data_IF_724168650535
#
_entry.id   IF_724168650535
#
_cell.length_a   1.000
_cell.length_b   1.000
_cell.length_c   1.000
_cell.angle_alpha   90.00
_cell.angle_beta   90.00
_cell.angle_gamma   90.00
#
_symmetry.space_group_name_H-M   'P 1'
#
loop_
_entity.id
_entity.type
_entity.pdbx_description
1 polymer ?
#
# COMPACT_ATOMS: atom_id res chain seq x y z
N UNK A 1 -8.90 0.46 54.56
CA UNK A 1 -8.72 1.63 53.75
C UNK A 1 -7.80 1.85 53.10
N UNK A 2 -7.10 0.83 52.11
CA UNK A 2 -5.47 1.49 51.16
C UNK A 2 -6.37 0.99 49.56
N UNK A 3 -6.34 1.84 48.68
CA UNK A 3 -7.35 2.14 47.48
C UNK A 3 -5.43 1.32 46.53
N UNK A 4 -6.15 0.72 45.82
CA UNK A 4 -5.17 1.11 44.45
C UNK A 4 -5.74 0.59 43.25
N UNK A 5 -6.27 1.04 42.21
CA UNK A 5 -6.45 0.82 40.93
C UNK A 5 -5.19 0.64 40.25
N UNK A 6 -5.02 -0.56 39.94
CA UNK A 6 -3.84 -1.22 38.97
C UNK A 6 -5.01 -0.76 37.48
N UNK A 7 -4.89 0.43 36.72
CA UNK A 7 -5.13 0.83 35.54
C UNK A 7 -4.44 -0.27 34.50
N UNK A 8 -4.88 -1.00 34.17
CA UNK A 8 -3.88 -1.24 32.69
C UNK A 8 -4.03 -0.64 31.19
N UNK A 9 -3.52 0.11 31.28
CA UNK A 9 -3.55 0.61 30.23
C UNK A 9 -2.08 0.21 28.90
N UNK A 10 -1.78 -0.24 27.94
CA UNK A 10 -1.81 -0.46 26.82
C UNK A 10 -2.11 -1.41 25.58
N UNK A 11 -3.20 -0.43 25.60
CA UNK A 11 -2.98 0.07 23.72
C UNK A 11 -2.32 -0.86 22.95
N UNK A 12 -4.16 -1.39 22.67
CA UNK A 12 -4.04 -2.80 21.21
C UNK A 12 -3.50 -1.26 20.17
N UNK A 13 -1.87 -1.64 20.36
CA UNK A 13 -1.75 -1.05 18.85
C UNK A 13 -2.25 -1.51 17.72
N UNK A 14 -3.43 -0.74 16.86
CA UNK A 14 -4.03 -0.83 15.70
C UNK A 14 -2.27 -0.43 15.20
N UNK A 15 -1.69 -2.06 14.60
CA UNK A 15 -0.99 -1.86 13.23
C UNK A 15 -2.76 -1.67 12.63
N UNK A 16 -2.55 -0.15 12.06
CA UNK A 16 -3.65 -0.19 10.65
C UNK A 16 -3.50 -0.89 9.58
N UNK A 17 -4.28 -2.31 9.80
CA UNK A 17 -4.13 -2.67 8.64
C UNK A 17 -4.46 -1.91 7.90
N UNK A 18 -3.81 -1.51 6.50
CA UNK A 18 -3.35 -0.65 5.39
C UNK A 18 -4.74 -1.27 4.69
N UNK A 19 -5.72 -0.02 4.13
CA UNK A 19 -7.10 -0.96 4.12
C UNK A 19 -6.66 -1.11 2.23
N UNK A 20 -6.58 -2.36 1.97
CA UNK A 20 -6.25 -2.51 0.69
C UNK A 20 -6.73 -3.13 -0.15
N UNK A 21 -7.15 -2.78 -1.24
CA UNK A 21 -8.41 -3.04 -1.82
C UNK A 21 -8.76 -4.54 -2.40
N UNK A 22 -9.32 -4.77 -2.68
CA UNK A 22 -9.41 -6.01 -3.41
C UNK A 22 -9.38 -5.75 -5.06
N UNK A 23 -9.46 -6.91 -6.05
CA UNK A 23 -9.17 -6.93 -7.51
C UNK A 23 -10.63 -5.77 -7.75
N UNK A 24 -11.42 -6.19 -7.59
CA UNK A 24 -12.34 -5.68 -8.01
C UNK A 24 -12.27 -4.44 -8.09
N UNK A 25 -12.08 -4.17 -6.90
CA UNK A 25 -11.97 -2.33 -6.02
C UNK A 25 -11.28 -1.72 -7.04
N UNK A 26 -9.87 -2.35 -7.11
CA UNK A 26 -8.79 -1.87 -8.60
C UNK A 26 -9.55 -1.89 -9.81
N UNK A 27 -10.38 -2.77 -10.25
CA UNK A 27 -10.47 -2.55 -11.57
C UNK A 27 -11.74 -1.71 -11.85
N UNK A 28 -12.59 -1.51 -10.70
CA UNK A 28 -13.54 -0.06 -10.52
C UNK A 28 -13.08 1.11 -10.48
N UNK A 29 -12.20 0.84 -9.55
CA UNK A 29 -11.41 2.73 -9.34
C UNK A 29 -10.52 2.94 -10.61
N UNK A 30 -9.74 1.91 -11.63
CA UNK A 30 -9.36 1.78 -13.08
C UNK A 30 -10.28 2.53 -13.98
N UNK A 31 -11.25 1.64 -14.05
CA UNK A 31 -12.22 1.90 -15.09
C UNK A 31 -13.39 3.50 -15.06
N UNK A 32 -12.91 4.03 -13.62
CA UNK A 32 -14.02 4.83 -13.06
C UNK A 32 -12.69 5.86 -13.54
N UNK A 33 -11.48 5.90 -13.77
CA UNK A 33 -10.26 7.01 -13.26
C UNK A 33 -10.27 7.61 -12.30
N UNK A 34 -10.73 6.56 -11.43
CA UNK A 34 -10.23 7.00 -9.52
C UNK A 34 -8.43 6.77 -9.46
N UNK A 35 -8.51 6.00 -10.15
CA UNK A 35 -6.69 5.62 -10.37
C UNK A 35 -6.27 5.38 -11.44
N UNK A 36 -5.22 5.65 -11.97
CA UNK A 36 -4.40 5.53 -12.93
C UNK A 36 -4.25 3.46 -13.39
N UNK A 37 -4.15 3.37 -14.19
CA UNK A 37 -3.28 1.97 -14.43
C UNK A 37 -2.01 1.14 -13.93
N UNK A 38 -1.62 0.44 -13.56
CA UNK A 38 -0.16 0.13 -13.25
C UNK A 38 1.16 0.67 -14.08
N UNK A 39 0.57 0.16 -15.30
CA UNK A 39 1.58 0.84 -16.76
C UNK A 39 1.83 2.65 -16.20
N UNK A 40 0.94 2.58 -16.19
CA UNK A 40 0.84 4.40 -16.12
C UNK A 40 1.59 5.33 -14.93
N UNK A 41 1.14 4.46 -13.97
CA UNK A 41 2.19 5.28 -12.50
C UNK A 41 3.16 4.67 -12.63
N UNK A 42 3.62 3.44 -12.99
CA UNK A 42 5.38 2.99 -13.02
C UNK A 42 5.87 4.27 -14.20
N UNK A 43 5.33 4.17 -15.50
CA UNK A 43 5.91 4.91 -16.32
C UNK A 43 6.08 6.26 -15.78
N UNK A 44 4.81 7.05 -14.79
CA UNK A 44 5.03 8.30 -14.41
C UNK A 44 6.16 8.44 -12.90
N UNK A 45 6.39 7.11 -12.65
CA UNK A 45 7.47 7.10 -11.27
C UNK A 45 8.91 6.99 -11.60
N UNK A 46 8.83 6.86 -13.38
CA UNK A 46 10.62 6.41 -14.10
C UNK A 46 10.78 5.04 -14.06
N UNK A 47 9.77 4.00 -13.17
CA UNK A 47 10.54 2.32 -12.80
C UNK A 47 10.94 2.14 -14.42
N UNK A 48 12.05 1.52 -14.44
CA UNK A 48 11.71 0.27 -15.48
C UNK A 48 11.22 -0.32 -15.78
N UNK A 49 10.23 -0.41 -16.92
CA UNK A 49 9.79 -1.36 -17.23
C UNK A 49 10.05 -3.33 -17.17
N UNK A 50 11.23 -3.19 -17.27
CA UNK A 50 12.50 -4.45 -17.28
C UNK A 50 12.86 -4.95 -15.84
N UNK A 51 12.16 -4.13 -14.68
CA UNK A 51 11.93 -4.62 -13.44
C UNK A 51 11.04 -5.69 -13.03
N UNK A 52 11.20 -6.94 -12.04
CA UNK A 52 10.62 -8.02 -11.96
C UNK A 52 9.95 -7.39 -10.41
N UNK A 53 8.46 -7.22 -10.84
CA UNK A 53 7.25 -7.21 -10.20
C UNK A 53 6.94 -8.58 -9.71
N UNK A 54 7.04 -8.39 -8.10
CA UNK A 54 7.08 -9.68 -6.92
C UNK A 54 5.30 -9.48 -6.92
N UNK A 55 5.01 -8.39 -6.42
CA UNK A 55 3.47 -8.29 -6.30
C UNK A 55 3.16 -6.71 -6.43
N UNK A 56 1.63 -6.82 -6.51
CA UNK A 56 1.00 -5.13 -6.47
C UNK A 56 -0.32 -5.42 -5.83
N UNK A 57 -0.10 -4.65 -4.59
CA UNK A 57 -0.94 -3.95 -4.02
C UNK A 57 -1.66 -2.68 -4.60
N UNK A 58 -3.00 -2.34 -3.73
CA UNK A 58 -3.55 -0.60 -3.83
C UNK A 58 -3.50 -0.57 -2.56
N UNK A 59 -3.52 0.56 -1.62
CA UNK A 59 -4.07 0.44 -0.58
C UNK A 59 -4.20 2.41 0.00
N UNK A 60 -5.13 1.96 1.01
CA UNK A 60 -5.43 3.53 1.51
C UNK A 60 -4.56 3.75 2.16
N UNK A 61 -4.12 5.02 2.19
CA UNK A 61 -3.64 5.17 2.82
C UNK A 61 -3.73 6.91 3.48
N UNK A 62 -4.95 6.73 4.78
CA UNK A 62 -5.03 7.98 5.15
C UNK A 62 -6.12 8.96 4.38
N UNK A 63 -6.83 7.81 2.96
CA UNK A 63 -7.69 8.61 2.63
C UNK A 63 -6.81 8.78 0.63
N UNK A 64 -5.47 8.39 0.84
CA UNK A 64 -5.31 8.81 -0.19
C UNK A 64 -4.95 7.16 -0.79
N UNK A 65 -4.98 6.73 -2.44
CA UNK A 65 -5.09 5.75 -2.85
C UNK A 65 -3.16 5.25 -3.53
N UNK A 66 -2.38 4.71 -2.57
CA UNK A 66 -1.16 4.08 -3.48
C UNK A 66 -1.03 3.15 -3.57
N UNK A 67 -0.40 2.73 -4.89
CA UNK A 67 0.13 1.47 -5.42
C UNK A 67 1.37 1.53 -4.51
N UNK A 68 1.24 -0.38 -3.72
CA UNK A 68 2.19 -0.90 -3.23
C UNK A 68 3.02 -1.57 -3.73
N UNK A 69 3.78 -2.20 -4.37
CA UNK A 69 4.39 -2.85 -5.69
C UNK A 69 5.78 -3.47 -5.07
N UNK A 70 5.93 -4.62 -4.65
CA UNK A 70 7.66 -5.57 -4.45
C UNK A 70 7.94 -5.65 -5.58
N UNK A 71 9.05 -4.75 -5.77
CA UNK A 71 10.08 -5.48 -7.29
C UNK A 71 11.26 -5.71 -6.64
N UNK A 72 12.03 -6.91 -6.99
CA UNK A 72 13.33 -7.22 -6.75
C UNK A 72 14.24 -6.55 -7.90
N UNK A 73 15.34 -5.60 -7.28
CA UNK A 73 15.97 -4.97 -7.66
C UNK A 73 17.49 -6.33 -7.89
N UNK A 74 18.29 -5.86 -8.74
CA UNK A 74 19.33 -6.96 -9.92
C UNK A 74 20.46 -7.00 -8.66
N UNK A 75 20.40 -6.50 -7.61
CA UNK A 75 20.95 -7.20 -6.35
C UNK A 75 20.36 -8.35 -6.03
N UNK A 76 19.58 -8.86 -6.21
CA UNK A 76 18.20 -9.80 -5.49
C UNK A 76 17.87 -9.59 -4.52
N UNK A 77 17.64 -8.09 -3.80
CA UNK A 77 17.09 -7.89 -2.86
C UNK A 77 15.20 -7.58 -3.36
N UNK A 78 14.62 -7.61 -2.21
CA UNK A 78 13.15 -7.58 -2.47
C UNK A 78 12.91 -5.86 -1.81
N UNK A 79 12.47 -5.45 -2.55
CA UNK A 79 12.13 -3.80 -2.30
C UNK A 79 10.23 -3.47 -2.49
N UNK A 80 9.81 -2.73 -1.55
CA UNK A 80 8.74 -1.91 -2.31
C UNK A 80 8.59 -0.65 -2.79
N UNK A 81 7.70 -0.43 -3.69
CA UNK A 81 7.95 0.90 -4.01
C UNK A 81 6.06 1.31 -3.50
N UNK A 82 6.39 2.15 -2.81
CA UNK A 82 4.99 3.37 -2.50
C UNK A 82 4.84 4.23 -3.68
N UNK A 83 3.94 4.02 -4.64
CA UNK A 83 3.85 5.25 -5.30
C UNK A 83 2.32 5.91 -5.16
N UNK A 84 2.15 7.26 -5.66
CA UNK A 84 0.89 7.77 -5.91
C UNK A 84 -0.31 6.61 -6.89
N UNK A 85 -1.80 6.94 -7.08
CA UNK A 85 -2.52 5.97 -7.46
C UNK A 85 -3.19 6.81 -8.58
N UNK A 86 -3.19 8.24 -8.56
CA UNK A 86 -3.55 9.49 -8.94
C UNK A 86 -2.75 10.55 -10.35
#
# INVERSE_FOLDING_TARGET
MALALAIALTGTGSAQAQACLDKRQIQEAVASGQIMSLDAVLASAGVDPSAEILNVQVCDQGGALVYVIGVLAPDGQAQNLTLNAQ
#
